data_IF_411602875634
#
_entry.id   IF_411602875634
#
_cell.length_a   1.000
_cell.length_b   1.000
_cell.length_c   1.000
_cell.angle_alpha   90.00
_cell.angle_beta   90.00
_cell.angle_gamma   90.00
#
_symmetry.space_group_name_H-M   'P 1'
#
loop_
_entity.id
_entity.type
_entity.pdbx_description
1 polymer ?
#
# COMPACT_ATOMS: atom_id res chain seq x y z
N UNK A 1 -2.07 8.99 0.19
CA UNK A 1 -1.75 8.16 -0.55
C UNK A 1 -0.83 8.07 -1.56
N UNK A 2 -0.56 8.81 -2.25
CA UNK A 2 0.75 9.25 -3.62
C UNK A 2 2.12 8.55 -2.91
N UNK A 3 2.27 9.04 -1.64
CA UNK A 3 3.84 8.67 -1.06
C UNK A 3 3.68 7.43 -0.10
N UNK A 4 2.68 6.37 -0.51
CA UNK A 4 2.92 5.16 -0.04
C UNK A 4 4.08 4.16 -0.22
N UNK A 5 4.33 4.39 -1.49
CA UNK A 5 4.87 3.60 -2.28
C UNK A 5 6.64 3.63 -2.38
N UNK A 6 6.89 5.09 -2.26
CA UNK A 6 8.00 6.11 -1.93
C UNK A 6 8.47 6.03 -0.52
N UNK A 7 7.41 5.76 0.64
CA UNK A 7 7.35 5.82 1.67
C UNK A 7 8.24 3.98 2.35
N UNK A 8 6.92 3.64 1.30
CA UNK A 8 7.70 1.83 1.76
C UNK A 8 9.20 1.36 1.36
N UNK A 9 9.29 1.92 0.36
CA UNK A 9 10.68 1.53 -0.37
C UNK A 9 11.69 2.52 0.29
N UNK A 10 11.52 3.60 1.02
CA UNK A 10 12.35 4.35 1.60
C UNK A 10 12.89 3.77 3.17
N UNK A 11 11.79 2.95 4.08
CA UNK A 11 11.61 2.61 4.79
C UNK A 11 12.60 0.85 4.64
N UNK A 12 12.75 0.35 3.46
CA UNK A 12 13.43 -0.91 3.20
C UNK A 12 14.73 -0.18 3.28
N UNK A 13 15.05 0.46 3.17
CA UNK A 13 16.23 0.90 3.12
C UNK A 13 17.32 1.88 4.56
N UNK A 14 16.61 1.85 5.58
CA UNK A 14 16.60 2.60 6.49
C UNK A 14 18.35 2.11 6.91
N UNK A 15 18.50 0.82 6.98
CA UNK A 15 19.74 0.31 7.65
C UNK A 15 20.80 0.91 6.67
N UNK A 16 20.51 0.95 5.24
CA UNK A 16 21.79 0.79 4.21
C UNK A 16 21.55 2.19 3.45
N UNK A 17 20.78 3.40 3.73
CA UNK A 17 20.64 4.21 3.12
C UNK A 17 21.89 5.24 2.93
N UNK A 18 21.76 5.65 1.33
CA UNK A 18 22.71 6.06 0.66
C UNK A 18 22.15 7.90 0.09
N UNK A 19 23.17 8.42 0.18
CA UNK A 19 22.95 9.90 -0.30
C UNK A 19 22.15 9.63 -1.56
N UNK A 20 21.45 9.03 -2.01
CA UNK A 20 20.43 8.70 -3.26
C UNK A 20 19.33 8.46 -2.70
N UNK A 21 18.97 8.09 -1.76
CA UNK A 21 18.09 7.80 -0.74
C UNK A 21 17.31 9.28 0.09
N UNK A 22 18.49 9.95 0.51
CA UNK A 22 18.38 11.33 0.90
C UNK A 22 17.98 12.21 0.10
N UNK A 23 18.16 12.36 -0.95
CA UNK A 23 17.33 13.07 -2.19
C UNK A 23 16.08 12.93 -2.92
N UNK A 24 15.77 11.32 -2.41
CA UNK A 24 14.60 10.91 -2.50
C UNK A 24 13.70 11.48 -1.41
N UNK A 25 14.05 11.20 -0.17
CA UNK A 25 13.59 11.36 1.15
C UNK A 25 13.61 13.41 0.96
N UNK A 26 14.32 14.20 0.82
CA UNK A 26 13.86 15.08 0.38
C UNK A 26 13.28 15.60 -0.69
N UNK A 27 13.16 15.32 -1.97
CA UNK A 27 11.72 15.41 -3.03
C UNK A 27 10.71 15.03 -2.10
N UNK A 28 10.37 14.14 -1.29
CA UNK A 28 9.27 13.28 -0.62
C UNK A 28 8.63 14.90 0.63
N UNK A 29 9.78 15.26 1.30
CA UNK A 29 9.24 15.93 1.67
C UNK A 29 9.31 17.76 1.38
N UNK A 30 9.40 17.93 0.16
CA UNK A 30 9.38 19.21 -0.62
C UNK A 30 7.71 18.68 -1.49
N UNK A 31 7.87 17.59 -2.00
CA UNK A 31 6.06 17.09 -2.30
C UNK A 31 5.16 17.57 -0.71
N UNK A 32 5.29 16.88 0.21
CA UNK A 32 4.53 17.19 0.88
C UNK A 32 4.29 18.21 1.47
N UNK A 33 5.51 19.38 2.00
CA UNK A 33 5.13 20.81 1.82
C UNK A 33 4.61 21.39 0.50
N UNK A 34 4.50 21.24 -0.61
CA UNK A 34 4.03 21.74 -0.96
C UNK A 34 2.07 21.33 -1.44
N UNK A 35 2.06 20.28 -0.79
CA UNK A 35 0.34 19.66 -0.70
C UNK A 35 -0.03 19.93 0.27
N UNK A 36 0.35 20.52 1.80
CA UNK A 36 0.29 20.31 3.01
C UNK A 36 -1.87 21.01 3.34
N UNK A 37 -2.07 21.91 2.18
CA UNK A 37 -3.53 22.60 1.95
C UNK A 37 -4.50 21.43 1.14
N UNK A 38 -3.96 20.49 0.93
CA UNK A 38 -4.58 19.23 -0.40
C UNK A 38 -5.50 18.51 0.82
N UNK A 39 -6.93 18.67 0.69
CA UNK A 39 -7.68 18.00 1.42
C UNK A 39 -7.88 16.37 0.76
N UNK A 40 -8.13 15.26 1.67
CA UNK A 40 -8.70 13.82 1.02
C UNK A 40 -9.88 14.01 1.85
N UNK A 41 -10.92 13.98 0.61
CA UNK A 41 -11.74 13.87 0.75
C UNK A 41 -12.45 11.97 0.93
N UNK A 42 -13.20 11.88 1.80
CA UNK A 42 -13.95 10.26 2.08
C UNK A 42 -15.19 10.81 1.80
N UNK A 43 -15.76 9.78 1.17
CA UNK A 43 -17.22 9.27 0.78
C UNK A 43 -17.92 7.63 0.70
N UNK A 44 -18.81 8.03 1.38
CA UNK A 44 -19.30 6.01 0.77
C UNK A 44 -20.72 6.49 0.00
N UNK A 45 -20.49 5.41 -0.75
CA UNK A 45 -21.94 5.64 -2.20
C UNK A 45 -22.91 4.26 -1.17
N UNK A 46 -22.16 3.45 -0.05
CA UNK A 46 -22.92 2.60 0.53
C UNK A 46 -22.44 2.00 1.37
N UNK A 47 -22.73 2.00 2.68
CA UNK A 47 -22.25 1.07 3.97
C UNK A 47 -21.85 -0.03 4.02
N UNK A 48 -23.26 -0.64 2.87
CA UNK A 48 -23.46 -2.54 2.80
C UNK A 48 -21.98 -2.91 1.70
N UNK A 49 -21.48 -2.18 0.71
CA UNK A 49 -20.76 -2.52 -0.21
C UNK A 49 -18.93 -1.66 -0.11
N UNK A 50 -18.14 -2.65 0.56
CA UNK A 50 -16.93 -2.80 0.65
C UNK A 50 -16.38 -3.14 -0.79
N UNK A 51 -15.30 -1.87 -1.27
CA UNK A 51 -14.44 -1.98 -2.68
C UNK A 51 -13.39 -2.27 -1.87
N UNK A 52 -12.85 -3.77 -2.30
CA UNK A 52 -11.39 -3.61 -2.32
C UNK A 52 -10.04 -4.13 -3.34
N UNK A 53 -9.22 -3.12 -3.69
CA UNK A 53 -8.05 -3.53 -4.84
C UNK A 53 -7.14 -4.26 -4.36
N UNK A 54 -6.60 -5.13 -4.87
CA UNK A 54 -4.83 -5.60 -4.18
C UNK A 54 -4.50 -5.88 -5.70
N UNK A 55 -2.96 -5.45 -5.92
CA UNK A 55 -2.09 -5.69 -7.23
C UNK A 55 -0.58 -5.89 -6.29
N UNK A 56 -0.03 -6.60 -6.99
CA UNK A 56 1.67 -7.11 -6.85
C UNK A 56 2.60 -7.56 -7.85
N UNK A 57 3.47 -6.68 -7.58
CA UNK A 57 4.58 -6.36 -8.64
C UNK A 57 5.88 -7.47 -7.98
N UNK A 58 6.06 -8.36 -9.12
CA UNK A 58 6.99 -9.53 -8.77
C UNK A 58 8.65 -9.13 -8.85
N UNK A 59 9.25 -9.47 -7.71
CA UNK A 59 10.44 -9.78 -7.96
C UNK A 59 11.28 -8.22 -8.26
N UNK A 60 10.53 -6.97 -7.45
CA UNK A 60 10.68 -5.57 -7.94
C UNK A 60 12.21 -5.13 -7.40
N UNK A 61 12.18 -6.12 -6.18
CA UNK A 61 13.39 -5.64 -4.76
C UNK A 61 15.02 -6.61 -5.28
N UNK A 62 15.77 -5.85 -4.69
CA UNK A 62 17.28 -6.21 -5.35
C UNK A 62 16.78 -7.85 -4.27
N UNK A 63 16.95 -8.16 -3.68
CA UNK A 63 16.38 -9.74 -2.97
C UNK A 63 15.48 -10.67 -3.51
N UNK A 64 15.04 -10.29 -5.07
CA UNK A 64 13.73 -10.66 -5.93
C UNK A 64 12.64 -10.58 -5.05
N UNK A 65 12.57 -10.07 -3.41
CA UNK A 65 11.07 -10.04 -3.42
C UNK A 65 10.29 -9.49 -4.09
N UNK A 66 9.06 -9.92 -3.73
CA UNK A 66 7.74 -8.68 -4.73
C UNK A 66 7.24 -7.68 -3.71
N UNK A 67 6.78 -6.90 -3.57
CA UNK A 67 6.03 -6.04 -3.45
C UNK A 67 4.71 -6.03 -3.27
N UNK A 68 3.57 -5.48 -2.37
CA UNK A 68 1.94 -5.80 -2.59
C UNK A 68 1.43 -4.20 -2.27
N UNK A 69 0.43 -3.80 -2.89
CA UNK A 69 -0.20 -2.50 -2.67
C UNK A 69 -1.64 -2.88 -2.90
N UNK A 70 -2.55 -2.27 -1.66
CA UNK A 70 -4.00 -2.49 -1.96
C UNK A 70 -4.46 -1.33 -1.37
N UNK A 71 -5.89 -1.19 -1.49
CA UNK A 71 -7.04 -0.16 -1.28
C UNK A 71 -7.92 -0.63 -0.59
N UNK A 72 -8.76 -0.36 -0.13
CA UNK A 72 -10.07 -0.18 0.37
C UNK A 72 -10.96 0.93 0.37
N UNK A 73 -12.35 1.31 0.26
CA UNK A 73 -12.63 2.02 -0.06
C UNK A 73 -14.57 1.77 -0.08
N UNK A 74 -15.54 2.63 0.71
CA UNK A 74 -16.39 2.68 0.47
C UNK A 74 -17.14 3.44 -0.70
N UNK A 75 -16.66 3.98 -1.27
CA UNK A 75 -17.30 5.08 -2.56
C UNK A 75 -16.17 5.86 -2.80
N UNK A 76 -15.97 7.07 -2.46
CA UNK A 76 -15.03 8.00 -2.70
C UNK A 76 -13.57 8.22 -1.85
N UNK A 77 -12.57 7.92 -2.18
CA UNK A 77 -11.56 7.94 -1.54
C UNK A 77 -10.98 6.44 -0.31
N UNK A 78 -9.67 5.91 0.09
CA UNK A 78 -9.27 4.54 0.18
C UNK A 78 -9.29 5.19 2.06
N UNK A 79 -10.45 4.49 2.32
CA UNK A 79 -10.32 4.50 3.85
C UNK A 79 -9.17 3.42 4.80
N UNK A 80 -8.48 2.48 3.84
CA UNK A 80 -7.36 1.95 4.19
C UNK A 80 -6.91 1.56 2.77
N UNK A 81 -5.18 2.09 3.14
CA UNK A 81 -4.58 2.27 2.36
C UNK A 81 -3.00 1.48 2.79
N UNK A 82 -2.45 0.42 1.89
CA UNK A 82 -1.16 -0.13 2.33
C UNK A 82 -0.17 -0.41 1.34
N UNK A 83 1.33 -0.12 0.96
CA UNK A 83 1.83 -0.59 0.15
C UNK A 83 3.12 -1.31 1.22
N UNK A 84 3.46 -2.40 0.53
CA UNK A 84 4.42 -3.20 1.28
C UNK A 84 5.46 -4.17 0.80
N UNK A 85 6.60 -4.52 1.00
CA UNK A 85 7.41 -5.66 0.45
C UNK A 85 7.11 -6.69 0.78
N UNK A 86 7.00 -7.92 -0.04
CA UNK A 86 6.71 -9.36 0.68
C UNK A 86 7.74 -9.85 1.37
N UNK A 87 7.47 -10.72 2.22
CA UNK A 87 8.07 -11.38 3.45
C UNK A 87 9.01 -12.82 2.51
N UNK A 88 8.17 -13.00 1.45
CA UNK A 88 8.61 -14.54 0.70
C UNK A 88 9.26 -14.08 -0.38
N UNK A 89 9.91 -14.99 -0.74
CA UNK A 89 9.78 -14.99 -2.45
C UNK A 89 8.91 -15.99 -3.21
N UNK A 90 8.39 -15.68 -4.10
CA UNK A 90 7.74 -16.10 -5.29
C UNK A 90 8.23 -16.27 -6.04
N UNK A 91 7.75 -17.57 -7.09
CA UNK A 91 8.32 -18.07 -8.21
C UNK A 91 7.77 -17.29 -9.34
N UNK A 92 6.65 -16.93 -9.25
CA UNK A 92 6.20 -16.45 -10.37
C UNK A 92 4.94 -15.06 -9.95
N UNK A 93 4.42 -14.16 -10.97
CA UNK A 93 3.62 -13.36 -10.92
C UNK A 93 2.43 -13.51 -10.06
N UNK A 94 1.79 -14.52 -10.60
CA UNK A 94 0.32 -15.05 -10.13
C UNK A 94 0.68 -15.22 -8.96
N UNK A 95 1.76 -16.35 -8.60
CA UNK A 95 1.98 -16.29 -6.38
C UNK A 95 2.20 -15.26 -6.37
N UNK A 96 3.00 -13.97 -6.43
CA UNK A 96 2.71 -13.00 -5.52
C UNK A 96 1.69 -11.91 -5.71
N UNK A 97 0.72 -12.37 -6.55
CA UNK A 97 -0.62 -11.56 -6.35
C UNK A 97 -1.76 -12.51 -5.24
N UNK A 98 -1.53 -14.02 -5.73
CA UNK A 98 -2.00 -14.81 -4.63
C UNK A 98 -1.58 -14.33 -3.46
N UNK A 99 0.24 -14.48 -2.60
CA UNK A 99 0.62 -13.51 -1.85
C UNK A 99 -0.17 -12.35 -1.20
N UNK A 100 0.12 -11.49 -2.02
CA UNK A 100 -0.25 -10.37 -1.82
C UNK A 100 -1.97 -10.15 -1.30
N UNK A 101 -2.89 -10.51 -2.30
CA UNK A 101 -4.46 -11.41 -1.46
C UNK A 101 -4.67 -11.61 0.13
N UNK A 102 -3.39 -12.36 0.21
CA UNK A 102 -3.88 -13.78 1.63
C UNK A 102 -2.88 -13.55 2.46
N UNK A 103 -1.90 -12.89 2.52
CA UNK A 103 -0.35 -13.20 3.52
C UNK A 103 -0.75 -11.51 3.70
N UNK A 104 -1.27 -10.42 2.94
CA UNK A 104 -0.67 -9.07 3.61
C UNK A 104 -2.03 -8.15 4.26
N UNK A 105 -2.76 -9.22 5.12
CA UNK A 105 -4.18 -8.80 5.65
C UNK A 105 -5.21 -8.03 4.46
N UNK A 106 -4.67 -8.51 3.45
CA UNK A 106 -6.04 -7.73 3.09
C UNK A 106 -7.29 -7.98 3.24
N UNK A 107 -7.17 -9.60 2.56
CA UNK A 107 -8.54 -10.32 2.89
C UNK A 107 -8.85 -10.77 4.30
N UNK A 108 -8.14 -10.39 5.45
CA UNK A 108 -8.24 -10.59 6.87
C UNK A 108 -9.08 -9.19 7.14
N UNK A 109 -8.18 -8.17 6.86
CA UNK A 109 -8.75 -6.63 7.20
C UNK A 109 -10.25 -6.01 6.19
N UNK A 110 -10.23 -6.43 4.93
CA UNK A 110 -11.86 -6.82 4.23
C UNK A 110 -12.55 -7.66 5.28
N UNK A 111 -12.66 -8.07 5.83
CA UNK A 111 -13.65 -9.52 6.70
C UNK A 111 -13.67 -8.79 7.71
N UNK A 112 -12.70 -8.18 8.29
CA UNK A 112 -12.70 -7.48 9.90
C UNK A 112 -14.00 -6.04 9.49
N UNK A 113 -13.35 -5.52 8.83
CA UNK A 113 -14.17 -4.02 7.90
C UNK A 113 -15.50 -4.25 7.67
N UNK A 114 -15.77 -5.40 6.89
CA UNK A 114 -17.20 -6.07 6.88
C UNK A 114 -18.13 -6.20 8.19
N UNK A 115 -17.06 -7.02 8.87
CA UNK A 115 -18.29 -7.47 10.10
C UNK A 115 -18.05 -6.54 11.00
N UNK A 116 -17.50 -5.09 10.87
CA UNK A 116 -17.25 -4.35 11.76
C UNK A 116 -18.39 -3.49 11.16
N UNK A 117 -18.74 -3.19 9.49
CA UNK A 117 -19.75 -2.60 9.60
C UNK A 117 -21.37 -3.32 9.30
N UNK A 118 -21.37 -4.82 10.35
CA UNK A 118 -22.60 -5.34 9.47
C UNK A 118 -22.86 -5.84 11.34
N UNK A 119 -22.53 -4.61 12.55
CA UNK A 119 -22.60 -4.99 13.66
C UNK A 119 -23.69 -3.45 13.93
#
# INVERSE_FOLDING_TARGET
MDLLLANDFLCTRVSKSTAQDMKKLRRMLEYIKGSIDLEYTLGADSMSRLRTWVDASYAVHPDMKSHAGGVMSLGTGGIVCKSTKQKLNTKSSTEAELVGASDYQYLPNTLWVKMFLEA
#
